data_IF_751753270529
#
_entry.id   IF_751753270529
#
_cell.length_a   1.000
_cell.length_b   1.000
_cell.length_c   1.000
_cell.angle_alpha   90.00
_cell.angle_beta   90.00
_cell.angle_gamma   90.00
#
_symmetry.space_group_name_H-M   'P 1'
#
loop_
_entity.id
_entity.type
_entity.pdbx_description
1 polymer ?
#
# COMPACT_ATOMS: atom_id res chain seq x y z
N UNK A 1 -21.94 12.48 -3.75
CA UNK A 1 -20.36 11.92 -3.07
C UNK A 1 -20.92 12.69 -2.14
N UNK A 2 -20.34 12.04 -1.02
CA UNK A 2 -20.50 12.96 0.15
C UNK A 2 -20.48 11.72 1.61
N UNK A 3 -20.97 10.85 1.26
CA UNK A 3 -21.27 9.94 2.83
C UNK A 3 -19.91 9.24 2.98
N UNK A 4 -19.37 9.29 4.41
CA UNK A 4 -18.41 9.00 5.06
C UNK A 4 -18.67 7.31 4.93
N UNK A 5 -17.10 6.65 4.71
CA UNK A 5 -17.06 4.92 4.69
C UNK A 5 -17.99 4.15 5.86
N UNK A 6 -17.87 4.46 7.09
CA UNK A 6 -19.49 4.26 8.39
C UNK A 6 -20.32 4.94 8.37
N UNK A 7 -20.65 5.72 7.29
CA UNK A 7 -22.03 6.61 7.59
C UNK A 7 -22.01 7.33 8.26
N UNK A 8 -21.30 7.83 9.18
CA UNK A 8 -20.68 9.34 10.35
C UNK A 8 -21.17 10.62 9.22
N UNK A 9 -22.08 11.22 9.30
CA UNK A 9 -22.62 12.42 9.36
C UNK A 9 -21.69 13.22 9.74
N UNK A 10 -21.64 14.74 8.75
CA UNK A 10 -21.04 15.92 9.30
C UNK A 10 -19.35 15.88 8.98
N UNK A 11 -18.76 15.32 8.16
CA UNK A 11 -17.96 15.62 7.15
C UNK A 11 -17.33 16.53 6.58
N UNK A 12 -17.15 17.63 7.14
CA UNK A 12 -16.95 19.30 6.37
C UNK A 12 -15.68 19.65 6.75
N UNK A 13 -15.04 19.48 4.72
CA UNK A 13 -14.05 19.66 4.44
C UNK A 13 -13.19 21.38 5.07
N UNK A 14 -13.42 21.98 5.43
CA UNK A 14 -13.71 23.58 5.87
C UNK A 14 -13.35 23.42 7.32
N UNK A 15 -14.26 22.90 7.84
CA UNK A 15 -14.56 21.91 9.55
C UNK A 15 -13.33 21.30 9.79
N UNK A 16 -12.58 20.44 9.03
CA UNK A 16 -11.29 19.85 9.48
C UNK A 16 -10.25 20.67 8.98
N UNK A 17 -10.48 21.53 7.98
CA UNK A 17 -8.89 22.70 8.27
C UNK A 17 -9.06 23.20 9.21
N UNK A 18 -10.16 23.72 9.37
CA UNK A 18 -10.49 24.31 10.66
C UNK A 18 -9.40 24.08 11.81
N UNK A 19 -10.22 22.96 12.43
CA UNK A 19 -9.84 21.91 13.34
C UNK A 19 -8.20 21.60 13.65
N UNK A 20 -7.70 21.47 12.27
CA UNK A 20 -5.88 21.47 12.55
C UNK A 20 -5.58 22.75 12.66
N UNK A 21 -6.04 23.60 11.66
CA UNK A 21 -5.25 25.03 12.38
C UNK A 21 -5.42 25.53 13.82
N UNK A 22 -6.39 25.25 14.31
CA UNK A 22 -6.72 25.27 16.07
C UNK A 22 -5.99 24.29 16.64
N UNK A 23 -5.35 22.88 16.46
CA UNK A 23 -4.65 21.96 16.98
C UNK A 23 -3.16 22.49 16.96
N UNK A 24 -3.03 23.32 15.60
CA UNK A 24 -1.90 24.04 15.40
C UNK A 24 -1.18 25.12 16.10
N UNK A 25 -2.45 25.82 16.32
CA UNK A 25 -2.12 27.08 17.40
C UNK A 25 -1.83 26.58 18.58
N UNK A 26 -2.66 25.43 19.00
CA UNK A 26 -2.62 25.22 20.54
C UNK A 26 -0.76 24.67 20.74
N UNK A 27 -0.40 23.52 19.96
CA UNK A 27 0.41 23.30 19.93
C UNK A 27 1.73 24.00 19.98
N UNK A 28 1.75 24.98 18.83
CA UNK A 28 2.64 26.48 18.79
C UNK A 28 2.54 26.97 20.22
N UNK A 29 1.68 27.46 21.00
CA UNK A 29 1.35 28.21 21.91
C UNK A 29 1.95 27.26 23.12
N UNK A 30 1.77 26.03 23.47
CA UNK A 30 2.47 25.35 24.15
C UNK A 30 4.27 25.13 24.04
N UNK A 31 4.92 26.09 23.23
CA UNK A 31 6.07 25.84 22.72
C UNK A 31 6.55 24.64 22.71
N UNK A 32 5.85 23.60 21.97
CA UNK A 32 6.19 21.83 21.50
C UNK A 32 7.39 22.04 20.37
N UNK A 33 8.37 21.68 19.86
CA UNK A 33 9.12 21.08 19.51
C UNK A 33 8.47 20.77 17.91
N UNK A 34 9.22 21.29 16.73
CA UNK A 34 8.38 20.44 15.73
C UNK A 34 8.43 19.29 15.26
N UNK A 35 9.45 18.34 15.99
CA UNK A 35 9.52 17.26 15.68
C UNK A 35 7.81 16.33 16.67
N UNK A 36 7.80 17.50 18.35
CA UNK A 36 6.34 16.92 18.74
C UNK A 36 5.43 17.43 18.02
N UNK A 37 5.16 19.05 17.38
CA UNK A 37 4.15 18.90 16.08
C UNK A 37 3.80 18.07 15.18
N UNK A 38 5.11 17.83 14.77
CA UNK A 38 4.86 16.25 13.35
C UNK A 38 4.20 15.62 14.30
N UNK A 39 4.29 14.93 15.38
CA UNK A 39 3.74 13.57 15.71
C UNK A 39 2.50 13.69 15.93
N UNK A 40 1.87 14.89 16.68
CA UNK A 40 1.16 15.12 17.00
C UNK A 40 -0.13 15.21 16.32
N UNK A 41 0.71 16.04 15.36
CA UNK A 41 -0.56 15.85 13.58
C UNK A 41 -0.29 15.25 12.85
N UNK A 42 0.16 14.31 13.04
CA UNK A 42 -0.03 12.87 12.29
C UNK A 42 -0.75 12.04 13.20
N UNK A 43 -0.90 11.76 14.63
CA UNK A 43 -1.66 11.23 15.29
C UNK A 43 -3.15 11.96 15.10
N UNK A 44 -3.49 12.76 15.38
CA UNK A 44 -4.37 13.82 15.28
C UNK A 44 -5.21 13.25 13.66
N UNK A 45 -4.44 13.85 12.62
CA UNK A 45 -5.03 13.10 11.39
C UNK A 45 -5.28 11.64 11.01
N UNK A 46 -5.19 11.05 11.63
CA UNK A 46 -5.34 9.38 12.10
C UNK A 46 -6.49 9.46 12.67
N UNK A 47 -6.19 9.99 13.84
CA UNK A 47 -7.91 10.10 14.80
C UNK A 47 -8.67 10.84 13.97
N UNK A 48 -8.70 12.00 12.56
CA UNK A 48 -10.12 12.16 11.96
C UNK A 48 -10.06 11.19 10.95
N UNK A 49 -9.32 10.09 10.19
CA UNK A 49 -9.79 9.66 9.54
C UNK A 49 -10.53 8.48 9.85
N UNK A 50 -10.24 7.89 11.40
CA UNK A 50 -10.78 6.66 12.06
C UNK A 50 -12.30 7.15 12.17
N UNK A 51 -12.50 8.48 12.80
CA UNK A 51 -13.68 8.88 13.24
C UNK A 51 -15.24 8.39 12.16
N UNK A 52 -14.63 9.22 10.61
CA UNK A 52 -14.97 8.67 9.75
C UNK A 52 -15.30 7.52 8.65
N UNK A 53 -14.35 6.47 9.31
CA UNK A 53 -14.28 4.88 8.97
C UNK A 53 -12.81 4.98 7.80
N UNK A 54 -12.26 6.06 7.83
CA UNK A 54 -11.22 5.38 7.06
C UNK A 54 -10.01 5.05 8.11
N UNK A 55 -8.90 4.01 7.25
CA UNK A 55 -8.05 3.46 7.72
C UNK A 55 -6.93 4.18 8.13
N UNK A 56 -6.71 5.26 7.15
CA UNK A 56 -5.52 5.81 7.29
C UNK A 56 -5.63 7.86 6.36
N UNK A 57 -4.85 8.73 6.78
CA UNK A 57 -5.14 9.67 6.22
C UNK A 57 -4.96 9.69 5.08
N UNK A 58 -4.07 9.00 4.14
CA UNK A 58 -4.05 9.44 2.89
C UNK A 58 -5.33 8.43 1.99
N UNK A 59 -6.24 7.48 2.15
CA UNK A 59 -7.22 7.43 1.77
C UNK A 59 -8.21 8.22 2.18
N UNK A 60 -8.70 8.61 3.57
CA UNK A 60 -9.36 9.82 3.60
C UNK A 60 -8.95 11.08 3.60
N UNK A 61 -8.09 11.55 2.63
CA UNK A 61 -7.83 12.76 1.97
C UNK A 61 -7.79 12.70 0.48
N UNK A 62 -7.56 11.11 0.05
CA UNK A 62 -8.05 10.75 -1.69
C UNK A 62 -9.76 10.85 -1.24
N UNK A 63 -10.67 10.11 -0.35
CA UNK A 63 -12.14 10.56 -0.88
C UNK A 63 -12.35 12.08 -0.17
N UNK A 64 -11.66 12.74 0.51
CA UNK A 64 -12.28 14.66 0.32
C UNK A 64 -11.87 15.09 -0.91
N UNK A 65 -10.73 14.28 -1.79
CA UNK A 65 -10.64 15.54 -2.93
C UNK A 65 -11.74 15.07 -3.71
N UNK A 66 -12.05 13.37 -3.86
CA UNK A 66 -13.21 12.88 -4.83
C UNK A 66 -14.69 14.20 -4.21
N UNK A 67 -14.64 13.68 -2.99
CA UNK A 67 -15.95 14.67 -2.86
C UNK A 67 -15.43 16.37 -3.05
N UNK A 68 -15.00 17.06 -2.97
CA UNK A 68 -14.74 18.38 -3.35
C UNK A 68 -14.66 18.38 -4.94
N UNK A 69 -14.15 17.79 -5.74
CA UNK A 69 -14.81 17.11 -7.43
C UNK A 69 -15.75 17.29 -6.98
N UNK A 70 -16.51 16.58 -6.72
CA UNK A 70 -18.23 15.95 -6.98
C UNK A 70 -19.33 17.57 -7.02
N UNK A 71 -18.71 17.98 -5.66
CA UNK A 71 -19.08 19.62 -5.17
C UNK A 71 -18.96 20.57 -6.08
N UNK A 72 -17.81 20.48 -6.74
CA UNK A 72 -16.96 21.60 -7.44
C UNK A 72 -17.30 21.99 -9.00
N UNK A 73 -17.36 20.41 -9.49
CA UNK A 73 -17.04 20.15 -10.78
C UNK A 73 -18.28 21.29 -11.92
N UNK A 74 -19.18 21.31 -11.03
CA UNK A 74 -20.61 22.32 -11.67
C UNK A 74 -20.96 21.26 -13.44
N UNK A 75 -20.68 21.86 -14.33
CA UNK A 75 -20.80 21.31 -15.92
C UNK A 75 -20.00 20.51 -16.61
N UNK A 76 -18.47 20.36 -15.81
CA UNK A 76 -16.83 19.85 -16.17
C UNK A 76 -17.35 18.15 -16.71
N UNK A 77 -16.89 17.85 -17.53
CA UNK A 77 -16.60 16.24 -17.76
C UNK A 77 -15.68 16.32 -16.29
N UNK A 78 -15.90 14.96 -15.74
CA UNK A 78 -15.35 14.45 -14.48
C UNK A 78 -14.61 12.69 -14.97
N UNK A 79 -13.59 12.39 -14.80
CA UNK A 79 -13.34 11.03 -14.89
C UNK A 79 -12.31 10.56 -13.75
N UNK A 80 -12.85 9.94 -13.02
CA UNK A 80 -12.09 9.27 -11.11
C UNK A 80 -11.38 7.85 -11.63
N UNK A 81 -10.17 8.00 -11.96
CA UNK A 81 -9.26 6.72 -11.80
C UNK A 81 -9.30 6.03 -10.32
N UNK A 82 -9.60 5.30 -10.05
CA UNK A 82 -9.37 4.38 -8.52
C UNK A 82 -8.48 3.28 -9.21
N UNK A 83 -7.07 3.42 -9.09
CA UNK A 83 -6.03 1.87 -9.42
C UNK A 83 -5.93 1.30 -7.87
N UNK A 84 -5.75 0.12 -8.15
CA UNK A 84 -5.46 -0.30 -6.84
C UNK A 84 -3.96 -0.91 -6.73
N UNK A 85 -3.40 -1.97 -6.16
CA UNK A 85 -2.16 -1.57 -5.97
C UNK A 85 -1.19 -1.41 -7.39
N UNK A 86 -0.60 -0.47 -7.71
CA UNK A 86 0.64 -0.24 -8.82
C UNK A 86 1.26 -1.49 -8.85
N UNK A 87 1.62 -2.24 -9.43
CA UNK A 87 3.34 -3.12 -9.96
C UNK A 87 3.99 -2.53 -10.17
N UNK A 88 4.74 -2.82 -10.87
CA UNK A 88 5.85 -2.46 -12.10
C UNK A 88 4.67 -2.80 -13.81
N UNK A 89 5.33 -2.47 -14.78
CA UNK A 89 4.81 -2.57 -16.21
C UNK A 89 5.06 -4.33 -16.47
N UNK A 90 3.37 -4.24 -16.75
CA UNK A 90 2.86 -5.24 -17.74
C UNK A 90 3.80 -5.79 -19.22
N UNK A 91 3.99 -4.67 -19.99
CA UNK A 91 4.54 -4.36 -21.43
C UNK A 91 5.26 -3.61 -21.80
N UNK A 92 4.53 -2.59 -22.03
CA UNK A 92 5.16 -0.81 -21.62
C UNK A 92 5.52 0.32 -20.34
N UNK A 93 6.52 1.31 -20.93
CA UNK A 93 7.62 1.31 -22.19
C UNK A 93 8.13 -0.09 -22.54
N UNK A 94 8.39 -1.02 -21.32
CA UNK A 94 8.92 -2.11 -21.09
C UNK A 94 9.05 -2.87 -20.53
N UNK A 95 8.63 -4.36 -19.98
CA UNK A 95 7.91 -5.24 -18.88
C UNK A 95 9.14 -5.04 -17.96
N UNK A 96 8.39 -5.26 -16.44
CA UNK A 96 9.11 -4.78 -15.17
C UNK A 96 9.64 -3.25 -14.85
N UNK A 97 9.56 -2.26 -15.52
CA UNK A 97 9.66 -1.42 -15.12
C UNK A 97 9.17 -0.94 -13.65
N UNK A 98 9.93 -0.11 -12.77
CA UNK A 98 9.47 0.11 -11.74
C UNK A 98 10.01 1.65 -11.66
N UNK A 99 9.30 2.66 -10.97
CA UNK A 99 9.62 4.07 -10.28
C UNK A 99 9.70 3.83 -8.93
N UNK A 100 10.83 3.96 -8.74
CA UNK A 100 11.10 4.17 -7.13
C UNK A 100 10.94 2.43 -6.25
N UNK A 101 10.58 2.71 -4.84
CA UNK A 101 10.15 1.43 -3.87
C UNK A 101 8.95 2.09 -3.38
N UNK A 102 8.22 0.90 -3.81
CA UNK A 102 6.49 1.19 -3.23
C UNK A 102 5.81 0.15 -2.76
N UNK A 103 4.65 0.30 -1.96
CA UNK A 103 4.78 -1.15 -1.03
C UNK A 103 4.87 -2.04 -1.03
N UNK A 104 4.52 -2.88 -2.63
CA UNK A 104 4.66 -4.20 -2.75
C UNK A 104 6.27 -4.72 -2.80
N UNK A 105 7.06 -3.27 -3.46
CA UNK A 105 8.41 -4.14 -3.90
C UNK A 105 9.20 -3.59 -2.51
N UNK A 106 8.96 -2.67 -1.34
CA UNK A 106 9.39 -2.90 -0.91
C UNK A 106 9.51 -4.25 0.37
N UNK A 107 7.93 -5.04 0.48
CA UNK A 107 8.07 -6.09 0.74
C UNK A 107 9.34 -7.43 0.36
N UNK A 108 9.38 -6.79 -1.06
CA UNK A 108 10.16 -8.10 -2.05
C UNK A 108 11.23 -7.62 -1.68
N UNK A 109 11.73 -6.43 -1.55
CA UNK A 109 13.04 -6.27 -1.39
C UNK A 109 13.62 -6.61 0.06
N UNK A 110 12.72 -6.14 1.15
CA UNK A 110 12.95 -6.71 2.80
C UNK A 110 12.92 -8.55 2.76
N UNK A 111 12.31 -9.48 1.81
CA UNK A 111 12.49 -10.55 1.79
C UNK A 111 13.70 -10.80 0.91
N UNK A 112 13.61 -10.42 -0.13
CA UNK A 112 15.48 -10.96 -0.69
C UNK A 112 16.47 -10.23 -0.25
N UNK A 113 16.67 -9.08 0.62
CA UNK A 113 17.68 -9.15 1.63
C UNK A 113 17.56 -9.64 2.59
N UNK A 114 16.98 -10.57 3.05
CA UNK A 114 16.92 -11.48 3.70
C UNK A 114 16.71 -10.97 5.38
N UNK A 115 15.58 -10.18 5.42
CA UNK A 115 15.94 -8.81 6.24
C UNK A 115 13.94 -9.22 6.89
N UNK A 116 13.24 -10.04 6.17
CA UNK A 116 11.94 -9.91 6.60
C UNK A 116 12.17 -11.37 7.22
N UNK A 117 11.74 -11.66 8.78
CA UNK A 117 11.74 -12.98 8.97
C UNK A 117 10.20 -13.21 9.61
N UNK A 118 8.96 -12.60 9.33
CA UNK A 118 7.89 -13.39 9.32
C UNK A 118 7.08 -11.86 8.32
N UNK A 119 6.05 -12.21 8.20
CA UNK A 119 4.87 -11.40 7.82
C UNK A 119 3.67 -11.36 8.28
N UNK A 120 2.40 -10.17 8.44
CA UNK A 120 1.37 -10.41 8.75
C UNK A 120 0.51 -9.98 7.79
N UNK A 121 -0.63 -10.75 7.69
CA UNK A 121 -1.39 -10.99 6.46
C UNK A 121 -2.47 -12.49 6.98
N UNK A 122 -3.88 -12.43 6.68
CA UNK A 122 -4.53 -13.19 6.17
C UNK A 122 -4.16 -13.72 4.53
N UNK A 123 -3.18 -15.21 5.05
CA UNK A 123 -2.93 -15.80 3.81
C UNK A 123 -3.58 -15.74 2.77
N UNK A 124 -4.63 -16.24 3.10
CA UNK A 124 -5.65 -16.36 1.76
C UNK A 124 -6.90 -14.95 1.16
N UNK A 125 -6.63 -13.98 1.61
CA UNK A 125 -6.75 -12.61 1.26
C UNK A 125 -6.39 -12.37 -0.27
N UNK A 126 -6.78 -11.76 -0.89
CA UNK A 126 -6.72 -11.08 -2.16
C UNK A 126 -5.87 -9.78 -2.04
N UNK A 127 -4.81 -9.77 -3.06
CA UNK A 127 -3.96 -9.00 -2.83
C UNK A 127 -4.25 -8.19 -4.38
N UNK A 128 -4.70 -7.13 -4.32
CA UNK A 128 -5.42 -6.43 -5.58
C UNK A 128 -4.61 -5.82 -6.15
N UNK A 129 -3.75 -6.09 -7.33
CA UNK A 129 -2.87 -5.61 -7.83
C UNK A 129 -2.72 -5.18 -9.62
N UNK A 130 -2.78 -4.03 -9.92
CA UNK A 130 -2.18 -4.09 -11.30
C UNK A 130 -1.06 -3.28 -11.70
N UNK A 131 -0.43 -3.54 -13.14
CA UNK A 131 0.15 -3.17 -13.66
C UNK A 131 0.05 -1.53 -14.18
N UNK A 132 1.16 -0.69 -14.34
CA UNK A 132 1.24 0.65 -13.98
C UNK A 132 0.71 0.74 -15.50
N UNK A 133 1.21 0.21 -16.20
CA UNK A 133 0.75 0.63 -17.94
C UNK A 133 -0.71 0.34 -18.28
N UNK A 134 -1.32 -0.71 -17.44
CA UNK A 134 -2.65 -1.06 -17.60
C UNK A 134 -3.51 0.05 -16.97
N UNK A 135 -3.21 0.51 -16.03
CA UNK A 135 -3.79 2.03 -15.25
C UNK A 135 -3.29 3.38 -16.30
N UNK A 136 -2.15 3.21 -16.70
CA UNK A 136 -2.22 4.23 -18.18
C UNK A 136 -3.30 4.05 -19.27
N UNK A 137 -3.06 3.18 -19.78
CA UNK A 137 -3.85 2.78 -20.76
C UNK A 137 -5.55 3.10 -20.54
N UNK A 138 -6.13 2.67 -19.52
CA UNK A 138 -7.19 3.12 -18.52
C UNK A 138 -7.50 4.43 -18.79
N UNK A 139 -6.71 5.45 -18.49
CA UNK A 139 -6.53 7.22 -18.05
C UNK A 139 -6.87 7.14 -19.72
N UNK A 140 -5.92 6.91 -20.80
CA UNK A 140 -6.12 7.33 -22.03
C UNK A 140 -7.36 7.33 -22.46
N UNK A 141 -8.00 5.51 -22.41
CA UNK A 141 -9.26 5.21 -23.11
C UNK A 141 -10.42 5.88 -22.37
N UNK A 142 -10.34 6.61 -20.98
CA UNK A 142 -11.66 6.70 -20.31
C UNK A 142 -11.70 8.18 -20.85
N UNK A 143 -10.47 9.01 -20.78
CA UNK A 143 -10.12 10.19 -21.60
C UNK A 143 -10.69 10.74 -22.94
N UNK A 144 -10.37 9.71 -23.91
CA UNK A 144 -10.96 9.78 -25.22
C UNK A 144 -12.94 9.53 -25.22
N UNK A 145 -13.24 8.62 -24.40
CA UNK A 145 -14.49 8.23 -24.38
C UNK A 145 -15.17 9.42 -23.73
N UNK A 146 -14.81 9.72 -22.74
CA UNK A 146 -15.59 10.81 -22.27
C UNK A 146 -14.72 12.55 -22.59
N UNK A 147 -14.17 13.03 -23.22
CA UNK A 147 -13.66 13.53 -24.01
C UNK A 147 -15.10 15.15 -24.64
N UNK A 148 -16.23 14.46 -24.66
CA UNK A 148 -17.85 15.90 -25.00
C UNK A 148 -18.39 14.64 -24.52
N UNK A 149 -18.67 14.21 -23.37
CA UNK A 149 -19.91 13.61 -22.90
C UNK A 149 -19.79 14.60 -21.44
N UNK A 150 -20.80 15.48 -20.96
CA UNK A 150 -20.86 15.23 -19.71
C UNK A 150 -21.85 14.58 -18.82
N UNK A 151 -20.95 14.53 -17.80
CA UNK A 151 -20.87 13.65 -16.64
C UNK A 151 -19.76 13.44 -15.36
N UNK A 152 -19.64 12.65 -14.48
CA UNK A 152 -19.14 11.87 -13.70
C UNK A 152 -18.96 10.84 -13.59
N UNK A 153 -17.68 10.00 -14.09
CA UNK A 153 -17.63 8.18 -13.89
C UNK A 153 -16.88 7.99 -13.39
N UNK A 154 -16.81 6.93 -12.94
CA UNK A 154 -15.39 6.47 -11.76
C UNK A 154 -15.19 5.34 -12.11
N UNK A 155 -13.64 4.61 -12.33
CA UNK A 155 -13.26 3.69 -12.99
C UNK A 155 -12.29 2.76 -11.90
N UNK A 156 -12.80 1.96 -11.46
CA UNK A 156 -12.17 1.03 -10.71
C UNK A 156 -11.08 0.36 -11.21
N UNK A 157 -9.73 0.57 -11.16
CA UNK A 157 -9.06 -0.38 -11.92
C UNK A 157 -7.79 -1.41 -10.75
N UNK A 158 -8.39 -2.36 -10.99
CA UNK A 158 -8.11 -3.41 -10.46
C UNK A 158 -8.11 -4.77 -10.99
N UNK A 159 -7.28 -6.23 -10.41
CA UNK A 159 -7.51 -7.44 -10.50
C UNK A 159 -8.69 -8.18 -9.49
N UNK A 160 -8.90 -7.47 -8.85
CA UNK A 160 -9.52 -8.53 -7.16
C UNK A 160 -10.97 -9.37 -8.06
N UNK A 161 -11.58 -8.49 -9.16
CA UNK A 161 -12.91 -9.35 -9.41
C UNK A 161 -12.23 -10.42 -10.80
N UNK A 162 -11.65 -10.26 -11.45
CA UNK A 162 -11.14 -11.00 -12.70
C UNK A 162 -10.25 -11.51 -12.91
N UNK A 163 -9.23 -11.65 -12.25
CA UNK A 163 -8.10 -12.16 -12.22
C UNK A 163 -7.16 -11.71 -10.85
N UNK A 164 -7.85 -12.39 -9.68
CA UNK A 164 -7.57 -11.90 -8.14
C UNK A 164 -6.27 -13.02 -7.79
N UNK A 165 -5.39 -12.14 -7.06
CA UNK A 165 -3.40 -12.62 -6.60
C UNK A 165 -4.02 -12.83 -5.51
N UNK A 166 -3.55 -13.98 -4.49
CA UNK A 166 -3.45 -14.15 -3.05
C UNK A 166 -2.34 -13.81 -2.58
N UNK A 167 -2.30 -13.29 -1.21
CA UNK A 167 -1.17 -13.72 -0.71
C UNK A 167 -0.28 -14.52 -0.63
N UNK A 168 -1.35 -16.03 -0.50
CA UNK A 168 -0.68 -16.98 -0.89
C UNK A 168 0.47 -17.69 -1.91
N UNK A 169 -0.36 -16.92 -3.03
CA UNK A 169 0.58 -16.94 -4.12
C UNK A 169 1.96 -16.29 -4.10
N UNK A 170 2.00 -14.58 -3.85
CA UNK A 170 3.24 -13.84 -4.15
C UNK A 170 3.88 -14.78 -2.71
N UNK A 171 3.90 -15.02 -1.30
CA UNK A 171 4.63 -16.20 -0.50
C UNK A 171 5.25 -16.85 -1.75
N UNK A 172 4.80 -17.75 -2.33
CA UNK A 172 5.32 -18.86 -3.38
C UNK A 172 6.08 -18.40 -4.31
N UNK A 173 5.67 -17.18 -5.07
CA UNK A 173 6.39 -16.64 -6.19
C UNK A 173 7.48 -15.96 -5.90
N UNK A 174 7.44 -14.87 -4.78
CA UNK A 174 8.97 -14.90 -3.52
C UNK A 174 10.19 -16.10 -3.14
N UNK A 175 9.24 -16.86 -2.57
CA UNK A 175 10.17 -18.31 -2.22
C UNK A 175 10.94 -18.51 -3.64
N UNK A 176 10.03 -19.11 -4.22
CA UNK A 176 10.45 -19.64 -5.57
C UNK A 176 12.08 -18.69 -6.26
N UNK A 177 11.62 -17.38 -6.74
CA UNK A 177 12.03 -16.23 -7.10
C UNK A 177 13.61 -16.16 -6.56
N UNK A 178 13.40 -15.95 -5.08
CA UNK A 178 15.03 -15.73 -4.48
C UNK A 178 15.46 -17.04 -3.92
N UNK A 179 14.96 -18.22 -3.96
CA UNK A 179 15.88 -19.22 -3.82
C UNK A 179 16.70 -19.77 -4.84
N UNK A 180 15.81 -19.23 -6.16
CA UNK A 180 16.66 -19.88 -7.60
C UNK A 180 17.82 -18.29 -8.18
N UNK A 181 17.32 -16.97 -7.49
CA UNK A 181 17.86 -16.19 -7.73
C UNK A 181 18.00 -15.26 -6.99
N UNK A 182 19.39 -15.63 -5.89
CA UNK A 182 19.26 -15.04 -4.75
C UNK A 182 20.08 -13.45 -4.96
N UNK A 183 19.78 -12.33 -3.95
CA UNK A 183 20.15 -11.35 -3.98
C UNK A 183 21.94 -11.54 -3.72
N UNK A 184 22.81 -11.09 -4.58
CA UNK A 184 24.23 -11.04 -3.87
C UNK A 184 23.99 -9.56 -2.98
N UNK A 185 24.63 -9.85 -1.55
CA UNK A 185 24.82 -8.64 -0.84
C UNK A 185 25.82 -8.26 -1.44
N UNK A 186 26.34 -6.69 0.00
CA UNK A 186 27.88 -6.25 -0.52
C UNK A 186 28.65 -6.50 -0.61
N UNK A 187 29.17 -8.00 0.08
CA UNK A 187 30.19 -8.85 0.42
C UNK A 187 30.33 -9.39 -0.31
N UNK A 188 29.28 -9.49 -1.60
CA UNK A 188 29.72 -10.62 -2.67
C UNK A 188 28.65 -12.24 -2.44
N UNK A 189 27.75 -12.18 -1.23
CA UNK A 189 27.58 -13.44 -0.15
C UNK A 189 26.08 -13.67 -1.14
N UNK A 190 25.44 -15.11 -1.55
CA UNK A 190 24.49 -14.85 -1.84
C UNK A 190 23.33 -15.21 -0.91
N UNK A 191 22.63 -14.17 -0.70
CA UNK A 191 21.46 -14.36 0.45
C UNK A 191 20.59 -15.62 0.21
N UNK A 192 20.62 -16.34 1.68
CA UNK A 192 19.48 -17.27 1.64
C UNK A 192 18.42 -17.11 1.88
N UNK A 193 17.08 -17.35 1.45
CA UNK A 193 15.90 -16.65 1.75
C UNK A 193 15.43 -18.04 2.60
N UNK A 194 14.39 -18.33 3.49
CA UNK A 194 13.42 -19.82 3.58
C UNK A 194 12.06 -18.80 3.72
N UNK A 195 11.16 -20.05 3.47
CA UNK A 195 9.74 -19.78 3.64
C UNK A 195 9.82 -19.00 4.97
N UNK A 196 8.63 -17.27 4.99
CA UNK A 196 8.73 -16.81 5.80
C UNK A 196 7.68 -16.89 6.70
N UNK A 197 7.57 -16.83 8.10
CA UNK A 197 6.38 -16.84 8.68
C UNK A 197 5.13 -16.20 8.23
N UNK A 198 4.09 -16.63 8.46
CA UNK A 198 2.99 -16.06 8.16
C UNK A 198 2.05 -15.69 9.47
N UNK A 199 1.77 -14.95 9.61
CA UNK A 199 0.60 -14.49 11.19
C UNK A 199 -1.04 -14.07 10.46
N UNK A 200 -1.52 -14.95 10.78
CA UNK A 200 -2.71 -15.42 9.86
C UNK A 200 -3.83 -14.11 11.13
N UNK A 201 -3.14 -13.47 11.88
CA UNK A 201 -4.31 -12.84 13.08
C UNK A 201 -3.34 -11.63 13.81
N UNK A 202 -4.06 -11.02 14.38
CA UNK A 202 -2.77 -10.02 15.19
C UNK A 202 -3.21 -10.55 16.79
N UNK A 203 -3.20 -11.41 17.18
CA UNK A 203 -3.39 -12.14 18.50
C UNK A 203 -1.98 -13.07 18.24
N UNK A 204 -1.99 -13.61 17.45
CA UNK A 204 -0.90 -14.43 16.92
C UNK A 204 0.53 -13.86 16.79
N UNK A 205 0.24 -12.60 15.70
CA UNK A 205 1.66 -11.48 15.56
C UNK A 205 2.09 -10.93 17.26
N UNK A 206 0.87 -10.50 18.25
CA UNK A 206 1.24 -9.88 19.48
C UNK A 206 1.95 -10.73 20.30
N UNK A 207 1.25 -12.83 20.13
CA UNK A 207 2.17 -13.09 21.12
C UNK A 207 3.75 -13.66 20.62
N UNK A 208 3.77 -13.59 19.19
CA UNK A 208 5.53 -13.25 18.52
C UNK A 208 5.84 -12.55 18.71
N UNK A 209 5.49 -11.14 18.73
CA UNK A 209 6.44 -9.91 19.54
C UNK A 209 7.12 -9.82 20.60
N UNK A 210 5.68 -10.33 21.93
CA UNK A 210 6.27 -10.36 22.76
C UNK A 210 7.05 -11.89 23.71
N UNK A 211 6.71 -12.71 22.79
CA UNK A 211 8.06 -13.88 23.49
C UNK A 211 9.33 -14.07 23.04
N UNK A 212 9.38 -13.04 21.64
CA UNK A 212 10.33 -13.00 20.99
C UNK A 212 11.33 -11.87 21.02
N UNK A 213 10.72 -10.85 21.13
CA UNK A 213 11.13 -9.70 21.25
C UNK A 213 11.03 -8.53 23.11
N UNK A 214 9.68 -8.38 22.73
CA UNK A 214 9.46 -7.42 23.78
C UNK A 214 9.74 -8.46 25.65
N UNK A 215 9.83 -9.55 25.78
CA UNK A 215 10.27 -9.99 26.73
C UNK A 215 11.94 -9.94 26.72
N UNK A 216 12.70 -10.11 25.43
CA UNK A 216 14.68 -9.88 25.71
C UNK A 216 14.42 -8.47 25.93
N UNK A 217 13.63 -7.39 25.07
CA UNK A 217 13.95 -6.21 25.98
C UNK A 217 13.51 -5.93 27.22
N UNK A 218 12.60 -6.19 27.68
CA UNK A 218 12.73 -6.33 29.34
C UNK A 218 13.68 -6.62 30.00
N UNK A 219 14.21 -8.01 29.55
CA UNK A 219 15.77 -8.46 29.96
C UNK A 219 16.69 -7.29 29.70
N UNK A 220 17.04 -6.87 28.77
CA UNK A 220 18.11 -5.91 28.32
C UNK A 220 17.76 -4.65 29.03
N UNK A 221 16.41 -4.44 29.30
CA UNK A 221 16.34 -2.98 30.44
C UNK A 221 16.96 -3.50 31.97
N UNK A 222 16.76 -4.22 32.69
CA UNK A 222 17.44 -5.09 33.82
C UNK A 222 18.96 -5.47 33.77
N UNK A 223 19.40 -5.72 32.41
CA UNK A 223 20.83 -5.77 32.63
C UNK A 223 21.27 -4.40 32.52
N UNK A 224 20.88 -3.67 31.11
CA UNK A 224 21.31 -2.09 31.31
C UNK A 224 20.98 -1.54 32.69
N UNK A 225 20.49 -1.56 33.68
CA UNK A 225 19.82 -1.26 35.25
C UNK A 225 21.07 -1.49 35.73
N UNK A 226 21.31 -2.70 35.91
CA UNK A 226 22.25 -3.78 37.27
C UNK A 226 23.55 -2.98 36.57
N UNK A 227 23.94 -3.07 35.21
CA UNK A 227 25.35 -2.56 34.64
C UNK A 227 25.46 -0.93 34.31
N UNK A 228 25.09 -0.45 35.05
CA UNK A 228 25.11 1.23 35.36
C UNK A 228 24.62 2.02 33.74
N UNK A 229 24.06 1.59 33.07
CA UNK A 229 23.58 2.16 31.66
C UNK A 229 24.66 1.74 30.61
N UNK A 230 25.24 0.97 30.50
CA UNK A 230 26.05 -0.08 29.86
C UNK A 230 25.85 0.02 28.20
N UNK A 231 24.98 -0.87 28.01
CA UNK A 231 23.78 -0.89 27.08
C UNK A 231 22.73 -0.43 26.75
N UNK A 232 22.72 1.21 27.04
CA UNK A 232 21.71 1.96 27.45
C UNK A 232 21.56 1.91 25.01
N UNK A 233 22.49 2.37 24.43
CA UNK A 233 22.30 2.72 23.38
C UNK A 233 21.95 1.06 22.23
N UNK A 234 22.24 0.24 22.94
CA UNK A 234 21.63 -1.18 22.70
C UNK A 234 19.71 -1.36 22.80
N UNK A 235 19.71 -1.00 23.81
CA UNK A 235 18.29 -0.50 24.22
C UNK A 235 17.48 0.08 23.36
N UNK A 236 17.73 1.43 23.21
CA UNK A 236 17.20 2.59 22.73
C UNK A 236 16.94 2.10 21.02
N UNK A 237 18.27 1.80 20.73
CA UNK A 237 17.91 1.06 19.12
C UNK A 237 16.89 0.00 18.36
N UNK A 238 16.67 -1.24 19.53
CA UNK A 238 16.10 -2.08 19.75
C UNK A 238 14.65 -1.79 19.86
N UNK A 239 14.40 -1.21 21.07
CA UNK A 239 13.18 -0.47 21.30
C UNK A 239 12.53 0.38 20.07
N UNK A 240 13.29 1.38 19.42
CA UNK A 240 13.26 2.29 18.38
C UNK A 240 12.62 1.28 17.30
N UNK A 241 13.34 0.38 17.14
CA UNK A 241 12.69 -0.53 15.84
C UNK A 241 11.87 -1.35 16.26
N UNK A 242 11.54 -1.96 17.68
CA UNK A 242 10.08 -2.91 17.69
C UNK A 242 8.99 -1.58 17.29
N UNK A 243 9.44 -0.75 18.01
CA UNK A 243 8.36 0.41 18.05
C UNK A 243 7.73 0.58 16.39
N UNK A 244 9.29 0.90 15.79
CA UNK A 244 8.26 1.40 14.22
C UNK A 244 7.93 0.00 13.63
N UNK A 245 8.17 -1.56 14.24
CA UNK A 245 7.46 -2.53 13.38
C UNK A 245 6.22 -2.47 14.08
N UNK A 246 5.85 -2.64 15.17
CA UNK A 246 4.43 -2.56 15.81
C UNK A 246 3.51 -1.25 15.05
N UNK A 247 4.01 -0.07 14.70
CA UNK A 247 3.22 1.30 14.10
C UNK A 247 3.17 0.87 13.05
N UNK A 248 3.82 0.14 11.73
CA UNK A 248 3.91 -0.27 10.49
C UNK A 248 2.78 -1.34 10.27
N UNK A 249 2.95 -2.17 10.97
CA UNK A 249 1.73 -3.01 11.25
C UNK A 249 0.26 -3.00 11.49
N UNK A 250 -0.26 -1.59 12.22
CA UNK A 250 -0.86 -0.90 12.41
C UNK A 250 -1.51 -0.07 11.14
N UNK A 251 -0.53 0.53 10.84
CA UNK A 251 -0.83 1.43 9.68
C UNK A 251 -1.40 0.28 8.56
N UNK A 252 -0.93 -0.76 8.23
CA UNK A 252 -1.21 -1.61 7.08
C UNK A 252 -2.09 -3.36 7.68
N UNK A 253 -2.55 -2.70 8.98
CA UNK A 253 -3.32 -4.29 9.20
C UNK A 253 -4.68 -3.63 8.15
N UNK A 254 -5.55 -2.64 7.91
CA UNK A 254 -6.82 -3.07 7.26
C UNK A 254 -6.44 -3.63 5.99
N UNK A 255 -5.46 -3.17 5.24
CA UNK A 255 -5.33 -4.10 3.99
C UNK A 255 -4.42 -5.62 4.32
N UNK A 256 -3.86 -5.64 4.82
CA UNK A 256 -3.81 -7.28 5.33
C UNK A 256 -4.86 -7.96 5.34
N UNK A 257 -5.55 -7.52 6.02
CA UNK A 257 -6.72 -8.83 6.41
C UNK A 257 -8.02 -8.00 5.38
N UNK A 258 -7.89 -6.97 4.33
CA UNK A 258 -9.20 -6.76 3.84
C UNK A 258 -9.75 -8.15 2.65
N UNK A 259 -10.77 -8.34 2.90
CA UNK A 259 -11.13 -9.46 2.33
C UNK A 259 -12.38 -9.04 1.52
N UNK A 260 -12.49 -7.74 0.44
CA UNK A 260 -13.08 -7.05 -0.09
C UNK A 260 -12.57 -7.27 -1.24
N UNK A 261 -13.56 -7.24 -2.61
CA UNK A 261 -13.35 -7.29 -4.07
C UNK A 261 -14.16 -5.91 -4.45
N UNK A 262 -13.07 -5.37 -5.15
CA UNK A 262 -13.25 -4.14 -5.94
C UNK A 262 -14.50 -4.69 -7.26
N UNK A 263 -15.84 -3.69 -7.16
CA UNK A 263 -16.80 -4.32 -8.03
C UNK A 263 -15.82 -3.41 -9.49
N UNK A 264 -15.50 -4.01 -10.94
CA UNK A 264 -14.85 -3.05 -12.10
C UNK A 264 -16.00 -3.16 -13.18
N UNK A 265 -17.39 -2.79 -12.71
CA UNK A 265 -18.43 -3.09 -13.83
C UNK A 265 -17.51 -1.80 -15.02
N UNK A 266 -17.91 -0.39 -14.28
CA UNK A 266 -17.62 0.48 -15.20
C UNK A 266 -16.03 0.22 -16.40
N UNK A 267 -15.34 0.12 -16.03
CA UNK A 267 -13.63 -0.60 -16.66
C UNK A 267 -14.18 -1.74 -17.20
N UNK A 268 -14.95 -3.00 -17.16
CA UNK A 268 -15.52 -3.57 -17.73
C UNK A 268 -15.87 -3.32 -19.44
N UNK A 269 -17.06 -2.02 -19.33
CA UNK A 269 -17.63 -1.61 -20.23
C UNK A 269 -16.81 -0.80 -21.16
N UNK A 270 -15.76 -0.02 -20.35
CA UNK A 270 -15.16 0.93 -21.14
C UNK A 270 -14.09 -0.10 -21.89
N UNK A 271 -13.69 -1.13 -21.36
CA UNK A 271 -12.74 -1.98 -22.40
C UNK A 271 -13.16 -2.31 -23.72
N UNK A 272 -14.32 -2.74 -23.14
CA UNK A 272 -15.78 -3.40 -24.06
C UNK A 272 -15.58 -2.68 -25.17
N UNK A 273 -15.87 -1.55 -24.95
CA UNK A 273 -16.10 -0.13 -25.92
C UNK A 273 -14.83 0.01 -26.70
N UNK A 274 -13.91 0.26 -26.14
CA UNK A 274 -12.39 0.62 -26.76
C UNK A 274 -11.96 -0.93 -27.70
N UNK A 275 -12.53 -1.90 -27.12
CA UNK A 275 -12.41 -3.45 -27.91
C UNK A 275 -13.34 -3.36 -29.31
N UNK A 276 -14.36 -2.75 -29.28
CA UNK A 276 -15.05 -2.35 -30.49
C UNK A 276 -15.11 -1.78 -31.30
N UNK A 277 -14.65 -0.20 -30.90
CA UNK A 277 -14.53 0.83 -32.01
C UNK A 277 -13.07 1.22 -32.56
N UNK A 278 -11.86 0.73 -31.73
CA UNK A 278 -10.79 0.97 -32.33
C UNK A 278 -10.25 -0.75 -32.64
N UNK A 279 -9.52 -0.41 -33.77
CA UNK A 279 -8.64 -1.23 -34.41
C UNK A 279 -6.75 -1.29 -33.24
N UNK A 280 -6.94 -0.33 -32.75
CA UNK A 280 -5.82 -0.62 -31.43
C UNK A 280 -6.30 -0.93 -30.33
N UNK A 281 -7.20 -1.70 -30.03
CA UNK A 281 -7.71 -2.69 -29.01
C UNK A 281 -6.34 -3.55 -28.40
N UNK A 282 -5.24 -3.61 -29.11
CA UNK A 282 -4.23 -4.39 -28.80
C UNK A 282 -3.12 -3.38 -28.38
N UNK A 283 -3.15 -1.98 -28.26
CA UNK A 283 -2.58 -1.11 -28.25
C UNK A 283 -2.99 -0.77 -26.46
N UNK A 284 -4.05 0.01 -26.21
CA UNK A 284 -4.99 0.32 -25.08
C UNK A 284 -5.22 -0.33 -23.66
N UNK A 285 -4.23 -1.97 -24.01
CA UNK A 285 -4.64 -3.31 -23.10
C UNK A 285 -4.65 -2.41 -21.17
N UNK A 286 -6.06 -3.57 -21.22
CA UNK A 286 -5.96 -3.08 -19.60
C UNK A 286 -6.81 -4.32 -18.90
N UNK A 287 -7.01 -5.48 -19.87
CA UNK A 287 -7.59 -6.17 -19.14
C UNK A 287 -6.76 -7.47 -18.49
N UNK A 288 -7.47 -7.10 -16.75
CA UNK A 288 -6.19 -8.28 -15.96
C UNK A 288 -6.13 -9.71 -16.49
N UNK A 289 -7.43 -10.43 -17.01
CA UNK A 289 -7.18 -11.52 -17.34
C UNK A 289 -5.87 -11.92 -17.99
N UNK A 290 -5.76 -11.06 -19.00
CA UNK A 290 -4.32 -11.56 -19.43
C UNK A 290 -3.29 -11.96 -19.31
N UNK A 291 -3.49 -11.45 -17.51
CA UNK A 291 -1.65 -11.51 -16.63
C UNK A 291 -1.91 -13.13 -16.01
N UNK A 292 -1.03 -13.64 -16.91
CA UNK A 292 -0.35 -15.47 -16.05
C UNK A 292 0.51 -14.55 -14.77
N UNK A 293 0.29 -14.94 -13.65
CA UNK A 293 0.53 -14.41 -12.60
C UNK A 293 2.07 -14.97 -12.29
N UNK A 294 2.08 -16.26 -12.93
CA UNK A 294 3.40 -16.55 -12.32
C UNK A 294 4.15 -16.02 -13.05
N UNK A 295 3.71 -16.06 -14.57
CA UNK A 295 4.57 -15.69 -15.52
C UNK A 295 5.49 -13.78 -15.03
N UNK A 296 4.46 -13.41 -14.72
CA UNK A 296 4.59 -11.96 -14.59
C UNK A 296 5.28 -11.64 -13.32
N UNK A 297 5.06 -12.37 -12.25
CA UNK A 297 5.52 -12.04 -10.66
C UNK A 297 7.18 -12.79 -11.41
N UNK A 298 7.37 -13.73 -11.90
CA UNK A 298 8.43 -14.59 -11.75
C UNK A 298 9.73 -13.86 -12.76
N UNK A 299 9.37 -13.75 -13.70
CA UNK A 299 9.88 -13.12 -15.08
C UNK A 299 9.83 -11.93 -15.60
N UNK A 300 8.74 -10.97 -15.13
CA UNK A 300 8.90 -9.33 -15.18
C UNK A 300 9.05 -8.78 -13.73
N UNK A 301 7.91 -8.94 -13.03
CA UNK A 301 8.10 -8.21 -11.61
C UNK A 301 9.31 -8.33 -10.91
N UNK A 302 9.33 -9.34 -10.00
CA UNK A 302 10.85 -9.56 -9.27
C UNK A 302 11.86 -8.91 -10.02
N UNK A 303 12.31 -9.75 -11.46
CA UNK A 303 13.66 -9.07 -11.91
C UNK A 303 13.90 -7.88 -11.98
N UNK A 304 12.07 -7.05 -12.32
CA UNK A 304 12.11 -5.61 -12.22
C UNK A 304 12.59 -4.63 -11.06
N UNK A 305 11.99 -5.28 -9.84
CA UNK A 305 12.90 -4.97 -8.68
C UNK A 305 13.79 -5.12 -8.26
N UNK A 306 14.84 -6.20 -8.43
CA UNK A 306 15.91 -6.48 -8.33
C UNK A 306 17.02 -5.34 -9.11
N UNK A 307 16.44 -5.04 -10.41
CA UNK A 307 16.81 -4.22 -11.44
C UNK A 307 17.14 -2.81 -10.88
N UNK A 308 15.62 -2.29 -10.64
CA UNK A 308 15.81 -1.26 -10.45
C UNK A 308 15.74 -0.72 -8.72
N UNK A 309 15.34 -1.58 -8.34
CA UNK A 309 14.93 -0.71 -6.75
C UNK A 309 16.11 -1.42 -5.90
N UNK A 310 16.59 -3.19 -6.18
CA UNK A 310 17.47 -3.21 -4.85
C UNK A 310 19.00 -2.67 -5.25
N UNK A 311 19.31 -1.51 -4.73
CA UNK A 311 20.40 -0.53 -4.54
C UNK A 311 21.05 -1.33 -3.39
#
# INVERSE_FOLDING_TARGET
MGETLNGTTGLDIDNEIRLLQEKLKELRAEEASEQAITLALKDFGLQRAIVYGWPNTYVFTKAMGEMLIGDLKENLPVVIIRPTIISSTYKEPFPGWVEGIRTIDSIAVGYGKGKLTFFLCDIDAIVDVIPADMVVNAILAAMAAHANQPGEVIYQVGSSMRNPLRYSNLHDYGFRFFTKKPWINKDGTPVKVGKVKVMGSMASFHRYMTVRYLLFLKGLEVVNTAFCQYFKGTYVDLSRKIKFVMRLVELYKPYLFFKGVFDDMNTEKLQMAVRENTTEADIFYFDPKCINWDDYLMNVHLPGVVKYVFK
#
